data_IF_713321305690
#
_entry.id   IF_713321305690
#
_cell.length_a   1.000
_cell.length_b   1.000
_cell.length_c   1.000
_cell.angle_alpha   90.00
_cell.angle_beta   90.00
_cell.angle_gamma   90.00
#
_symmetry.space_group_name_H-M   'P 1'
#
loop_
_entity.id
_entity.type
_entity.pdbx_description
1 polymer ?
#
# COMPACT_ATOMS: atom_id res chain seq x y z
N UNK A 1 -44.96 19.18 -15.77
CA UNK A 1 -43.46 18.23 -15.95
C UNK A 1 -42.85 18.56 -14.13
N UNK A 2 -43.10 17.54 -13.77
CA UNK A 2 -43.14 17.07 -11.83
C UNK A 2 -41.16 16.75 -12.17
N UNK A 3 -40.90 18.06 -11.25
CA UNK A 3 -39.03 17.61 -11.12
C UNK A 3 -39.37 17.01 -10.07
N UNK A 4 -38.99 15.68 -9.94
CA UNK A 4 -38.51 14.23 -9.16
C UNK A 4 -36.92 15.30 -8.34
N UNK A 5 -37.64 15.28 -6.47
CA UNK A 5 -36.12 15.68 -6.31
C UNK A 5 -35.17 14.61 -6.25
N UNK A 6 -33.90 14.99 -6.74
CA UNK A 6 -32.82 14.67 -6.99
C UNK A 6 -32.78 14.54 -5.49
N UNK A 7 -32.29 13.39 -4.97
CA UNK A 7 -32.00 13.33 -3.33
C UNK A 7 -30.27 12.96 -3.77
N UNK A 8 -30.00 14.63 -3.61
CA UNK A 8 -28.65 14.84 -2.97
C UNK A 8 -28.42 15.70 -1.58
N UNK A 9 -29.06 15.54 -0.40
CA UNK A 9 -28.71 15.54 0.63
C UNK A 9 -27.29 14.69 1.38
N UNK A 10 -26.70 16.14 0.99
CA UNK A 10 -25.25 15.80 1.74
C UNK A 10 -24.02 16.89 1.73
N UNK A 11 -24.05 17.52 2.22
CA UNK A 11 -22.63 18.27 2.79
C UNK A 11 -23.08 19.87 2.46
N UNK A 12 -23.11 20.60 3.42
CA UNK A 12 -23.34 21.93 3.93
C UNK A 12 -24.46 22.62 4.57
N UNK A 13 -24.72 21.94 5.96
CA UNK A 13 -25.14 22.37 6.84
C UNK A 13 -25.40 21.36 8.20
N UNK A 14 -24.92 22.28 9.41
CA UNK A 14 -24.94 21.78 10.73
C UNK A 14 -26.39 21.01 10.71
N UNK A 15 -26.63 19.64 10.77
CA UNK A 15 -27.62 19.04 11.51
C UNK A 15 -27.72 19.28 12.77
N UNK A 16 -28.34 20.39 13.71
CA UNK A 16 -28.59 20.41 14.71
C UNK A 16 -28.96 18.44 15.12
N UNK A 17 -27.85 18.05 15.89
CA UNK A 17 -28.38 16.63 16.29
C UNK A 17 -30.31 16.70 17.11
N UNK A 18 -30.90 16.04 16.39
CA UNK A 18 -32.14 15.62 17.48
C UNK A 18 -31.78 15.66 18.89
N UNK A 19 -30.83 15.48 19.32
CA UNK A 19 -30.27 15.08 20.76
C UNK A 19 -29.20 16.24 21.29
N UNK A 20 -29.18 16.26 22.36
CA UNK A 20 -28.11 17.07 23.01
C UNK A 20 -27.07 16.74 22.73
N UNK A 21 -25.43 17.63 22.60
CA UNK A 21 -24.45 17.30 22.08
C UNK A 21 -23.95 16.27 23.41
N UNK A 22 -23.69 16.87 24.37
CA UNK A 22 -23.62 16.15 25.84
C UNK A 22 -23.82 14.79 25.67
N UNK A 23 -25.16 14.07 25.70
CA UNK A 23 -25.34 12.90 25.65
C UNK A 23 -24.81 12.22 24.91
N UNK A 24 -24.85 12.56 23.18
CA UNK A 24 -24.62 12.16 21.86
C UNK A 24 -22.90 11.90 22.56
N UNK A 25 -22.45 12.83 22.75
CA UNK A 25 -20.52 12.87 23.32
C UNK A 25 -20.41 11.67 24.35
N UNK A 26 -21.30 11.49 25.13
CA UNK A 26 -20.94 10.51 26.81
C UNK A 26 -21.65 9.28 25.84
N UNK A 27 -22.36 9.20 25.02
CA UNK A 27 -22.96 7.86 24.01
C UNK A 27 -21.82 7.28 23.66
N UNK A 28 -21.67 7.98 22.63
CA UNK A 28 -20.12 7.35 21.85
C UNK A 28 -18.91 7.27 22.48
N UNK A 29 -18.59 7.87 23.76
CA UNK A 29 -17.60 7.48 25.09
C UNK A 29 -17.74 6.33 25.34
N UNK A 30 -18.83 5.69 25.95
CA UNK A 30 -19.48 4.70 26.16
C UNK A 30 -18.96 3.63 25.22
N UNK A 31 -19.76 3.58 24.54
CA UNK A 31 -19.88 2.67 23.22
C UNK A 31 -17.98 2.54 22.74
N UNK A 32 -17.23 3.35 22.75
CA UNK A 32 -15.82 3.89 22.42
C UNK A 32 -15.40 2.83 23.76
N UNK A 33 -15.61 3.24 24.70
CA UNK A 33 -14.82 2.15 25.95
C UNK A 33 -15.36 1.07 25.88
N UNK A 34 -16.43 0.91 26.12
CA UNK A 34 -16.97 -0.26 26.41
C UNK A 34 -16.65 -1.63 25.13
N UNK A 35 -16.55 -1.04 23.62
CA UNK A 35 -16.04 -2.10 22.97
C UNK A 35 -14.08 -2.19 22.51
N UNK A 36 -13.66 -1.16 23.01
CA UNK A 36 -12.06 -1.86 23.89
C UNK A 36 -11.91 -2.46 24.74
N UNK A 37 -12.55 -2.31 25.77
CA UNK A 37 -12.59 -3.24 27.01
C UNK A 37 -13.03 -4.67 26.40
N UNK A 38 -13.76 -4.57 25.82
CA UNK A 38 -14.33 -6.19 25.12
C UNK A 38 -13.17 -6.20 24.43
N UNK A 39 -12.70 -5.83 23.53
CA UNK A 39 -11.95 -6.17 22.34
C UNK A 39 -10.32 -6.69 23.49
N UNK A 40 -10.04 -6.20 24.25
CA UNK A 40 -8.73 -6.61 25.22
C UNK A 40 -9.31 -8.00 26.17
N UNK A 41 -10.61 -8.31 26.21
CA UNK A 41 -11.11 -9.02 27.60
C UNK A 41 -11.18 -10.30 26.82
N UNK A 42 -11.85 -10.09 25.47
CA UNK A 42 -12.08 -11.07 24.86
C UNK A 42 -11.18 -11.62 23.59
N UNK A 43 -10.45 -10.91 23.19
CA UNK A 43 -9.54 -11.27 21.96
C UNK A 43 -7.76 -11.80 23.03
N UNK A 44 -7.78 -12.50 23.50
CA UNK A 44 -6.61 -13.00 24.16
C UNK A 44 -5.87 -13.58 23.84
N UNK A 45 -5.98 -13.42 22.29
CA UNK A 45 -5.16 -15.07 21.41
C UNK A 45 -5.10 -14.03 20.06
N UNK A 46 -4.06 -13.93 19.22
CA UNK A 46 -3.97 -13.47 17.86
C UNK A 46 -4.37 -14.97 17.02
N UNK A 47 -5.67 -14.32 16.55
CA UNK A 47 -6.53 -15.59 15.38
C UNK A 47 -6.50 -14.84 13.73
N UNK A 48 -5.88 -14.01 13.15
CA UNK A 48 -5.30 -13.53 12.34
C UNK A 48 -4.33 -13.61 11.25
N UNK A 49 -3.37 -14.25 12.13
CA UNK A 49 -1.96 -14.72 11.91
C UNK A 49 -1.69 -15.78 11.13
N UNK A 50 -2.54 -16.59 11.30
CA UNK A 50 -2.93 -17.88 10.27
C UNK A 50 -3.26 -17.62 9.12
N UNK A 51 -3.22 -18.07 8.04
CA UNK A 51 -3.99 -17.72 6.70
C UNK A 51 -2.85 -17.63 5.47
N UNK A 52 -3.61 -18.25 4.33
CA UNK A 52 -2.61 -18.21 3.08
C UNK A 52 -1.89 -16.83 2.67
N UNK A 53 -0.90 -16.67 2.17
CA UNK A 53 -0.10 -15.88 2.26
C UNK A 53 -0.11 -15.44 0.64
N UNK A 54 -1.33 -14.02 0.94
CA UNK A 54 -2.14 -13.93 -0.73
C UNK A 54 -1.07 -12.90 -0.87
N UNK A 55 -0.55 -12.02 -2.41
CA UNK A 55 0.40 -11.76 -2.49
C UNK A 55 -0.54 -9.82 -2.43
N UNK A 56 -0.24 -8.76 -1.72
CA UNK A 56 -0.40 -7.22 -1.49
C UNK A 56 -0.01 -6.79 -3.30
N UNK A 57 0.36 -7.16 -4.03
CA UNK A 57 1.42 -7.08 -4.86
C UNK A 57 0.20 -6.69 -6.45
N UNK A 58 -0.89 -7.58 -6.23
CA UNK A 58 -1.70 -7.90 -7.96
C UNK A 58 -2.91 -7.24 -7.70
N UNK A 59 -3.00 -6.20 -8.19
CA UNK A 59 -4.33 -5.43 -8.88
C UNK A 59 -4.54 -5.88 -10.33
N UNK A 60 -4.41 -6.96 -10.53
CA UNK A 60 -4.24 -7.35 -12.30
C UNK A 60 -5.70 -8.42 -11.89
N UNK A 61 -6.84 -8.16 -12.47
CA UNK A 61 -8.21 -8.63 -13.02
C UNK A 61 -9.24 -7.74 -13.23
N UNK A 62 -9.21 -6.79 -12.46
CA UNK A 62 -10.77 -5.76 -13.03
C UNK A 62 -9.88 -5.36 -14.43
N UNK A 63 -11.24 -5.61 -15.30
CA UNK A 63 -10.76 -5.15 -16.29
C UNK A 63 -10.79 -3.91 -16.83
N UNK A 64 -8.58 -3.82 -16.63
CA UNK A 64 -8.19 -2.45 -16.05
C UNK A 64 -8.17 -1.07 -17.16
N UNK A 65 -8.49 -1.65 -18.18
CA UNK A 65 -8.80 -0.43 -19.24
C UNK A 65 -9.78 0.39 -19.19
N UNK A 66 -10.98 0.30 -18.98
CA UNK A 66 -12.21 1.31 -18.32
C UNK A 66 -11.88 1.99 -17.01
N UNK A 67 -11.47 1.23 -15.93
CA UNK A 67 -10.90 1.62 -14.89
C UNK A 67 -9.99 2.84 -14.99
N UNK A 68 -9.16 2.20 -15.76
CA UNK A 68 -7.94 3.33 -15.95
C UNK A 68 -8.04 4.60 -16.56
N UNK A 69 -9.33 4.47 -17.27
CA UNK A 69 -9.36 5.82 -18.43
C UNK A 69 -10.57 6.42 -16.98
N UNK A 70 -11.64 6.10 -16.15
CA UNK A 70 -12.37 6.57 -15.22
C UNK A 70 -11.33 7.47 -14.18
N UNK A 71 -10.00 6.89 -13.68
CA UNK A 71 -9.00 7.84 -12.86
C UNK A 71 -8.68 9.27 -13.62
N UNK A 72 -8.16 8.78 -15.23
CA UNK A 72 -8.12 9.59 -16.19
C UNK A 72 -9.09 11.06 -16.40
N UNK A 73 -10.13 10.54 -16.89
CA UNK A 73 -11.43 11.45 -16.83
C UNK A 73 -11.98 12.28 -15.68
N UNK A 74 -11.50 11.43 -14.18
CA UNK A 74 -12.32 11.97 -13.33
C UNK A 74 -11.02 12.95 -12.93
N UNK A 75 -9.32 13.03 -12.82
CA UNK A 75 -8.24 14.13 -12.87
C UNK A 75 -8.93 14.92 -13.97
N UNK A 76 -9.35 14.95 -15.25
CA UNK A 76 -8.86 15.38 -16.36
C UNK A 76 -10.49 16.63 -15.76
N UNK A 77 -11.47 15.95 -15.42
CA UNK A 77 -12.75 16.93 -15.08
C UNK A 77 -12.18 18.31 -13.75
N UNK A 78 -11.52 17.23 -12.91
CA UNK A 78 -11.30 18.40 -11.47
C UNK A 78 -10.48 19.79 -12.01
N UNK A 79 -9.42 19.52 -13.02
CA UNK A 79 -8.41 19.88 -13.57
C UNK A 79 -9.38 21.63 -14.32
N UNK A 80 -9.77 20.85 -15.44
CA UNK A 80 -10.89 21.64 -16.18
C UNK A 80 -11.96 22.24 -15.28
N UNK A 81 -12.92 21.41 -14.74
CA UNK A 81 -13.87 22.56 -14.37
C UNK A 81 -13.18 23.62 -13.17
N UNK A 82 -12.11 23.26 -12.62
CA UNK A 82 -11.14 24.64 -11.96
C UNK A 82 -10.54 25.11 -12.46
N UNK A 83 -10.02 25.03 -13.24
CA UNK A 83 -9.34 25.99 -14.22
C UNK A 83 -9.89 26.90 -14.81
N UNK A 84 -11.75 26.02 -15.07
CA UNK A 84 -12.64 26.89 -16.01
C UNK A 84 -13.12 28.55 -14.66
N UNK A 85 -13.49 27.34 -13.74
CA UNK A 85 -13.96 28.20 -12.83
C UNK A 85 -13.07 29.86 -12.19
N UNK A 86 -11.53 29.39 -12.42
CA UNK A 86 -10.42 30.20 -11.91
C UNK A 86 -10.23 30.98 -13.06
N UNK A 87 -10.79 30.93 -14.43
CA UNK A 87 -10.53 31.86 -15.60
C UNK A 87 -12.09 32.91 -15.47
N UNK A 88 -12.61 32.34 -15.19
CA UNK A 88 -14.29 32.56 -15.42
C UNK A 88 -14.95 33.42 -13.72
N UNK A 89 -13.91 33.88 -12.88
CA UNK A 89 -14.21 34.02 -11.24
C UNK A 89 -15.11 33.52 -10.77
N UNK A 90 -15.52 32.24 -10.51
CA UNK A 90 -16.97 31.77 -10.40
C UNK A 90 -16.28 30.54 -9.13
N UNK A 91 -15.04 31.36 -8.57
CA UNK A 91 -14.31 30.47 -7.64
C UNK A 91 -15.35 29.98 -5.81
N UNK A 92 -16.84 31.22 -5.69
CA UNK A 92 -17.06 31.08 -4.57
C UNK A 92 -18.39 29.88 -4.88
N UNK A 93 -18.52 28.81 -5.64
CA UNK A 93 -19.52 27.97 -6.06
C UNK A 93 -19.20 26.09 -6.05
N UNK A 94 -18.56 26.19 -4.43
CA UNK A 94 -17.84 24.99 -4.18
C UNK A 94 -18.95 23.48 -4.58
N UNK A 95 -19.60 23.41 -3.72
CA UNK A 95 -20.80 22.50 -4.28
C UNK A 95 -21.38 22.37 -5.53
N UNK A 96 -21.61 23.35 -6.24
CA UNK A 96 -22.05 23.73 -7.11
C UNK A 96 -21.08 23.49 -8.47
N UNK A 97 -19.36 23.37 -8.47
CA UNK A 97 -18.81 22.78 -8.73
C UNK A 97 -18.05 21.55 -9.01
N UNK A 98 -18.22 20.83 -9.87
CA UNK A 98 -17.96 18.97 -9.69
C UNK A 98 -16.43 19.17 -9.33
N UNK A 99 -15.27 19.74 -9.65
CA UNK A 99 -14.50 19.69 -8.77
C UNK A 99 -13.72 19.13 -7.23
N UNK A 100 -14.37 20.29 -6.62
CA UNK A 100 -14.61 19.98 -5.49
C UNK A 100 -14.89 18.55 -4.69
N UNK A 101 -16.31 18.40 -5.35
CA UNK A 101 -16.75 16.94 -5.05
C UNK A 101 -16.49 15.57 -5.75
N UNK A 102 -15.91 16.22 -7.06
CA UNK A 102 -15.02 14.97 -7.45
C UNK A 102 -13.25 14.63 -6.40
N UNK A 103 -13.01 15.44 -6.08
CA UNK A 103 -11.72 15.26 -5.12
C UNK A 103 -12.02 15.06 -3.82
N UNK A 104 -12.87 15.43 -3.23
CA UNK A 104 -12.97 15.63 -1.57
C UNK A 104 -14.23 14.41 -1.39
N UNK A 105 -15.15 14.17 -1.93
CA UNK A 105 -15.96 13.08 -1.91
C UNK A 105 -15.50 11.69 -2.58
N UNK A 106 -15.47 11.34 -4.22
CA UNK A 106 -15.29 10.70 -5.00
C UNK A 106 -13.86 9.99 -4.68
N UNK A 107 -13.23 10.46 -4.97
CA UNK A 107 -11.40 10.55 -5.04
C UNK A 107 -11.08 10.13 -3.02
N UNK A 108 -11.26 11.42 -2.48
CA UNK A 108 -10.56 11.00 -1.30
C UNK A 108 -11.21 10.25 -0.34
N UNK A 109 -12.76 10.34 -0.19
CA UNK A 109 -13.89 8.85 0.46
C UNK A 109 -14.15 8.24 -0.28
N UNK A 110 -14.88 7.72 -1.09
CA UNK A 110 -15.64 7.02 -1.91
C UNK A 110 -14.45 5.86 -2.31
N UNK A 111 -13.47 6.26 -3.14
CA UNK A 111 -12.22 5.39 -3.53
C UNK A 111 -11.72 4.64 -2.46
N UNK A 112 -11.18 5.15 -1.48
CA UNK A 112 -10.53 4.43 -0.63
C UNK A 112 -11.27 3.45 0.43
N UNK A 113 -12.62 3.64 0.48
CA UNK A 113 -13.94 2.90 1.14
C UNK A 113 -14.19 1.94 0.43
N UNK A 114 -14.17 2.23 -0.96
CA UNK A 114 -14.37 0.92 -2.07
C UNK A 114 -13.25 -0.01 -2.11
N UNK A 115 -12.21 0.67 -2.16
CA UNK A 115 -10.42 -0.24 -1.73
C UNK A 115 -10.79 -1.37 -0.66
N UNK A 116 -11.55 -0.82 0.59
CA UNK A 116 -11.28 -1.42 1.67
C UNK A 116 -12.95 -2.68 1.82
N UNK A 117 -13.67 -2.22 0.96
CA UNK A 117 -14.19 -3.56 0.52
C UNK A 117 -13.62 -4.48 -0.53
N UNK A 118 -13.47 -3.91 -2.07
CA UNK A 118 -13.23 -4.90 -3.21
C UNK A 118 -11.81 -4.84 -3.04
N UNK A 119 -10.58 -4.72 -2.63
CA UNK A 119 -9.50 -4.77 -2.19
C UNK A 119 -8.62 -4.03 -3.14
N UNK A 120 -7.96 -3.99 -4.05
CA UNK A 120 -6.54 -2.95 -4.51
C UNK A 120 -7.30 -2.65 -5.47
N UNK A 121 -8.60 -1.71 -5.62
CA UNK A 121 -9.34 -1.39 -6.67
C UNK A 121 -8.46 0.05 -7.01
N UNK A 122 -7.58 0.89 -6.09
CA UNK A 122 -7.43 2.24 -6.43
C UNK A 122 -5.64 1.92 -7.63
N UNK A 123 -5.14 0.61 -7.48
CA UNK A 123 -4.19 0.82 -8.44
C UNK A 123 -5.19 0.54 -9.93
N UNK A 124 -6.03 0.21 -10.20
CA UNK A 124 -6.93 0.21 -11.41
C UNK A 124 -7.32 1.67 -11.79
N UNK A 125 -7.66 2.24 -10.77
CA UNK A 125 -7.97 3.88 -11.07
C UNK A 125 -6.90 4.82 -11.22
N UNK A 126 -5.71 4.42 -10.54
CA UNK A 126 -4.73 5.62 -10.22
C UNK A 126 -4.36 6.47 -11.86
N UNK A 127 -4.96 7.51 -11.72
CA UNK A 127 -4.51 8.47 -13.04
C UNK A 127 -3.37 8.22 -13.39
N UNK A 128 -2.51 8.92 -12.29
CA UNK A 128 -0.82 8.84 -12.54
C UNK A 128 -0.18 8.05 -13.31
N UNK A 129 -0.38 6.51 -12.79
CA UNK A 129 -0.16 5.09 -13.45
C UNK A 129 -0.80 5.08 -15.26
N UNK A 130 -1.65 5.59 -15.21
CA UNK A 130 -2.28 5.30 -16.07
C UNK A 130 -1.43 6.39 -17.55
N UNK A 131 -1.91 8.04 -16.88
CA UNK A 131 -0.76 8.70 -17.66
C UNK A 131 0.57 7.97 -17.75
N UNK A 132 1.51 7.78 -16.72
CA UNK A 132 3.02 6.96 -17.21
C UNK A 132 2.85 6.47 -18.23
N UNK A 133 1.70 5.11 -17.92
CA UNK A 133 1.45 4.30 -19.21
C UNK A 133 1.61 4.79 -20.75
N UNK A 134 0.55 6.32 -20.89
CA UNK A 134 0.23 6.41 -21.83
C UNK A 134 1.13 7.63 -22.55
N UNK A 135 1.66 7.79 -22.02
CA UNK A 135 3.31 9.13 -21.97
C UNK A 135 4.25 8.65 -22.07
N UNK A 136 4.66 7.00 -21.97
CA UNK A 136 5.72 5.91 -21.75
C UNK A 136 7.15 7.13 -20.77
N UNK A 137 6.34 7.30 -19.83
CA UNK A 137 7.43 7.92 -18.64
C UNK A 137 7.72 6.81 -17.58
N UNK A 138 8.81 6.70 -16.79
CA UNK A 138 9.51 5.84 -16.22
C UNK A 138 9.41 4.27 -16.82
N UNK A 139 9.28 4.24 -18.02
CA UNK A 139 9.19 2.46 -18.40
C UNK A 139 10.85 1.35 -17.66
N UNK A 140 12.00 2.39 -17.25
CA UNK A 140 12.90 1.97 -17.13
C UNK A 140 12.52 2.15 -15.04
N UNK A 141 12.68 0.93 -14.67
CA UNK A 141 12.64 0.87 -13.41
C UNK A 141 14.06 1.05 -12.52
N UNK A 142 13.93 2.12 -11.73
CA UNK A 142 15.51 2.37 -10.84
C UNK A 142 15.13 1.42 -9.32
N UNK A 143 16.42 1.93 -9.04
CA UNK A 143 16.54 1.49 -7.49
C UNK A 143 15.68 1.82 -6.49
N UNK A 144 14.99 1.37 -5.53
CA UNK A 144 14.37 2.26 -4.49
C UNK A 144 14.76 2.82 -3.98
N UNK A 145 14.43 4.48 -3.57
CA UNK A 145 15.05 5.30 -3.17
C UNK A 145 15.14 4.76 -1.38
N UNK A 146 16.38 5.27 -0.81
CA UNK A 146 16.51 4.68 0.62
C UNK A 146 15.42 5.62 1.45
N UNK A 147 14.79 6.29 1.45
CA UNK A 147 13.99 6.97 2.34
C UNK A 147 12.45 6.21 2.22
N UNK A 148 12.52 4.62 2.16
CA UNK A 148 11.12 4.69 1.78
C UNK A 148 9.92 5.27 1.64
N UNK A 149 8.76 5.20 2.18
CA UNK A 149 7.63 5.74 2.23
C UNK A 149 7.63 7.35 2.45
N UNK A 150 8.75 8.09 3.41
CA UNK A 150 8.46 9.42 3.98
C UNK A 150 8.22 10.60 3.33
N UNK A 151 8.06 10.40 1.78
CA UNK A 151 8.11 11.66 0.86
C UNK A 151 6.56 11.12 1.03
N UNK A 152 5.80 10.08 0.58
CA UNK A 152 4.13 10.14 1.30
C UNK A 152 3.62 10.33 2.76
N UNK A 153 4.56 10.75 3.58
CA UNK A 153 3.99 10.99 4.60
C UNK A 153 4.10 12.31 4.68
N UNK A 154 4.79 12.95 3.91
CA UNK A 154 4.94 14.38 3.65
C UNK A 154 3.67 14.86 2.84
N UNK A 155 3.65 14.13 2.07
CA UNK A 155 2.34 14.27 0.67
C UNK A 155 1.19 14.22 2.02
N UNK A 156 0.97 13.02 2.35
CA UNK A 156 -0.05 13.38 3.14
C UNK A 156 -0.31 14.29 4.17
N UNK A 157 0.17 14.71 4.81
CA UNK A 157 0.47 15.85 5.67
C UNK A 157 0.42 17.64 4.68
N UNK A 158 0.83 17.16 3.85
CA UNK A 158 0.38 18.24 2.77
C UNK A 158 -0.84 18.33 1.88
N UNK A 159 -1.08 17.23 2.16
CA UNK A 159 -2.91 16.78 1.45
C UNK A 159 -4.02 17.58 2.59
N UNK A 160 -3.29 17.07 3.61
CA UNK A 160 -4.67 17.15 4.94
C UNK A 160 -4.10 18.87 5.75
N UNK A 161 -2.91 19.65 5.11
CA UNK A 161 -2.68 21.00 5.45
C UNK A 161 -3.62 21.58 4.21
N UNK A 162 -3.82 21.17 3.18
CA UNK A 162 -4.47 21.71 2.05
C UNK A 162 -6.12 21.76 2.09
N UNK A 163 -6.75 20.47 2.97
CA UNK A 163 -8.10 20.66 3.51
C UNK A 163 -8.22 20.89 4.57
N UNK A 164 -7.62 21.27 5.36
CA UNK A 164 -8.03 21.50 6.88
C UNK A 164 -7.21 23.19 7.41
N UNK A 165 -6.52 23.28 6.50
CA UNK A 165 -5.86 24.25 7.26
C UNK A 165 -5.47 26.00 6.08
N UNK A 166 -5.94 25.60 4.57
CA UNK A 166 -5.27 26.50 3.73
C UNK A 166 -7.11 27.32 3.12
N UNK A 167 -7.36 28.20 3.07
CA UNK A 167 -8.26 28.83 3.57
C UNK A 167 -8.90 28.60 2.68
N UNK A 168 -8.89 28.73 1.04
CA UNK A 168 -9.08 28.42 -0.14
C UNK A 168 -9.54 26.93 -0.51
N UNK A 169 -9.26 25.79 0.38
CA UNK A 169 -8.92 24.49 0.43
C UNK A 169 -9.98 23.97 -0.31
N UNK A 170 -11.33 24.70 -0.47
CA UNK A 170 -12.64 23.97 -0.90
C UNK A 170 -12.69 24.20 -2.34
N UNK A 171 -11.90 25.41 -2.98
CA UNK A 171 -12.35 26.30 -3.86
C UNK A 171 -11.93 25.56 -5.51
N UNK A 172 -12.70 25.39 -6.40
CA UNK A 172 -12.16 25.07 -7.95
C UNK A 172 -10.51 24.82 -8.18
N UNK A 173 -10.42 26.53 -8.20
CA UNK A 173 -9.09 26.77 -9.08
C UNK A 173 -7.92 26.38 -8.12
N UNK A 174 -8.00 26.24 -6.70
CA UNK A 174 -7.13 26.00 -5.88
C UNK A 174 -7.14 24.24 -5.90
N UNK A 175 -8.01 23.47 -5.94
CA UNK A 175 -7.75 22.19 -6.13
C UNK A 175 -7.33 21.78 -7.28
N UNK A 176 -7.67 22.84 -8.59
CA UNK A 176 -6.97 22.46 -9.92
C UNK A 176 -5.48 22.56 -9.74
N UNK A 177 -5.05 23.69 -9.33
CA UNK A 177 -3.64 24.04 -8.97
C UNK A 177 -3.02 23.03 -8.43
N UNK A 178 -3.38 22.24 -6.90
CA UNK A 178 -3.06 20.95 -6.57
C UNK A 178 -2.80 19.94 -7.10
N UNK A 179 -3.78 19.57 -8.31
CA UNK A 179 -3.69 18.69 -8.92
C UNK A 179 -2.78 18.61 -9.96
N UNK A 180 -2.28 19.75 -10.80
CA UNK A 180 -1.74 20.25 -11.73
C UNK A 180 -0.05 19.70 -10.91
N UNK A 181 0.12 20.67 -10.04
CA UNK A 181 1.37 20.01 -9.18
C UNK A 181 1.85 19.01 -8.85
N UNK A 182 0.65 18.03 -8.29
CA UNK A 182 0.57 16.76 -7.93
C UNK A 182 1.59 15.84 -9.00
N UNK A 183 -0.05 16.33 -10.55
CA UNK A 183 0.55 15.63 -11.25
C UNK A 183 1.88 16.06 -12.34
N UNK A 184 2.06 17.03 -12.12
CA UNK A 184 3.67 17.55 -12.69
C UNK A 184 4.68 16.51 -12.03
N UNK A 185 4.34 17.18 -10.55
CA UNK A 185 5.58 16.42 -9.55
C UNK A 185 5.79 15.22 -9.48
N UNK A 186 4.70 14.30 -10.23
CA UNK A 186 4.70 12.39 -9.54
C UNK A 186 5.04 12.06 -11.14
N UNK A 187 4.90 12.57 -12.63
CA UNK A 187 5.20 12.80 -13.92
C UNK A 187 6.86 12.26 -13.57
N UNK A 188 7.40 14.21 -13.14
CA UNK A 188 8.64 14.08 -12.90
C UNK A 188 9.59 13.01 -12.01
N UNK A 189 8.90 12.30 -11.02
CA UNK A 189 9.50 11.44 -9.93
C UNK A 189 9.57 10.03 -10.79
N UNK A 190 8.03 10.00 -11.85
CA UNK A 190 8.47 8.44 -12.31
C UNK A 190 9.25 8.43 -13.66
N UNK A 191 9.81 9.46 -14.10
CA UNK A 191 10.43 9.90 -15.07
C UNK A 191 12.45 9.96 -14.61
N UNK A 192 12.18 10.21 -13.61
CA UNK A 192 13.51 10.07 -11.98
C UNK A 192 14.25 8.23 -11.67
N UNK A 193 12.91 7.76 -11.04
CA UNK A 193 12.81 6.84 -10.34
C UNK A 193 12.37 4.98 -10.99
N UNK A 194 11.43 5.62 -11.98
CA UNK A 194 10.63 4.47 -12.39
C UNK A 194 8.83 4.81 -12.18
N UNK A 195 8.35 4.29 -13.22
CA UNK A 195 6.70 4.45 -12.30
C UNK A 195 6.17 3.96 -11.14
N UNK A 196 6.76 2.42 -11.41
CA UNK A 196 6.60 1.55 -10.09
C UNK A 196 7.18 2.28 -9.00
N UNK A 197 8.16 2.16 -8.98
CA UNK A 197 9.05 2.60 -7.82
C UNK A 197 8.79 3.90 -8.10
N UNK A 198 7.91 4.97 -8.12
CA UNK A 198 7.44 6.55 -8.17
C UNK A 198 6.65 6.52 -6.86
N UNK A 199 5.35 5.63 -7.55
CA UNK A 199 4.11 5.08 -7.13
C UNK A 199 4.18 4.32 -5.76
N UNK A 200 5.49 3.81 -5.35
CA UNK A 200 5.61 2.83 -4.19
C UNK A 200 6.13 3.69 -3.21
N UNK A 201 6.90 5.04 -3.37
CA UNK A 201 7.71 5.44 -2.56
C UNK A 201 7.08 7.12 -2.61
N UNK A 202 6.52 7.62 -3.22
CA UNK A 202 6.26 8.94 -3.14
C UNK A 202 4.68 9.54 -3.15
N UNK A 203 4.11 8.57 -4.10
CA UNK A 203 2.70 8.43 -4.50
C UNK A 203 1.57 8.28 -2.81
N UNK A 204 1.02 9.40 -2.16
CA UNK A 204 0.41 9.71 -0.95
C UNK A 204 -0.62 8.74 -0.95
N UNK A 205 -1.77 8.56 -2.50
CA UNK A 205 -2.64 7.53 -2.30
C UNK A 205 -2.93 6.25 -2.85
N UNK A 206 -1.48 6.01 -3.75
CA UNK A 206 -1.49 4.70 -4.02
C UNK A 206 -0.70 4.16 -2.49
N UNK A 207 0.09 4.54 -1.15
CA UNK A 207 0.32 4.11 0.17
C UNK A 207 -0.48 4.17 1.31
N UNK A 208 -1.64 5.40 1.00
CA UNK A 208 -3.12 5.12 1.81
C UNK A 208 -4.00 4.11 1.18
N UNK A 209 -4.01 3.86 0.20
CA UNK A 209 -5.11 3.21 -0.71
C UNK A 209 -4.44 1.52 -0.51
N UNK A 210 -3.16 1.56 -0.26
CA UNK A 210 -2.83 0.37 -0.42
C UNK A 210 -3.29 -0.19 1.01
N UNK A 211 -2.70 0.45 1.94
CA UNK A 211 -2.90 0.16 3.77
C UNK A 211 -4.64 -0.17 4.03
N UNK A 212 -5.30 0.86 3.55
CA UNK A 212 -6.97 0.62 3.37
C UNK A 212 -7.24 -0.77 2.69
N UNK A 213 -7.05 -0.66 1.47
CA UNK A 213 -7.36 -2.30 1.02
C UNK A 213 -6.60 -3.26 1.65
N UNK A 214 -5.98 -3.40 2.54
CA UNK A 214 -5.71 -4.53 3.78
C UNK A 214 -6.34 -5.02 4.26
N UNK A 215 -7.26 -4.34 4.83
CA UNK A 215 -8.71 -4.56 5.63
C UNK A 215 -9.59 -5.38 4.75
N UNK A 216 -9.34 -5.46 3.62
CA UNK A 216 -10.31 -6.02 2.69
C UNK A 216 -10.66 -7.54 2.76
N UNK A 217 -11.98 -8.05 2.54
CA UNK A 217 -11.80 -10.01 2.78
C UNK A 217 -11.06 -10.47 1.22
N UNK A 218 -11.19 -9.78 0.32
CA UNK A 218 -10.55 -9.79 -0.62
C UNK A 218 -9.01 -10.36 -0.83
N UNK A 219 -8.11 -11.04 -1.34
CA UNK A 219 -6.83 -11.49 -1.67
C UNK A 219 -7.06 -12.09 -3.37
N UNK A 220 -5.64 -11.99 -3.88
CA UNK A 220 -4.84 -13.01 -4.55
C UNK A 220 -3.75 -14.21 -4.37
N UNK A 221 -4.25 -14.86 -4.80
CA UNK A 221 -3.33 -16.44 -5.13
C UNK A 221 -2.19 -15.89 -6.06
N UNK A 222 -1.28 -17.02 -5.76
CA UNK A 222 0.06 -16.79 -6.11
C UNK A 222 -0.20 -16.83 -7.74
N UNK A 223 -1.00 -17.46 -8.30
CA UNK A 223 -1.62 -17.60 -9.42
C UNK A 223 -2.17 -16.33 -10.04
N UNK A 224 -2.59 -15.31 -9.36
CA UNK A 224 -2.97 -14.14 -9.50
C UNK A 224 -5.17 -14.69 -9.84
N UNK A 225 -5.12 -15.52 -8.79
CA UNK A 225 -6.97 -15.53 -9.04
C UNK A 225 -7.15 -14.83 -7.79
N UNK A 226 -8.37 -14.41 -8.66
CA UNK A 226 -9.40 -13.64 -6.80
C UNK A 226 -9.73 -14.61 -5.93
N UNK A 227 -9.25 -14.46 -4.66
CA UNK A 227 -9.82 -15.28 -3.28
C UNK A 227 -10.31 -14.84 -1.90
N UNK A 228 -11.09 -15.31 -1.74
CA UNK A 228 -11.78 -15.16 -0.17
C UNK A 228 -10.70 -14.85 0.60
N UNK A 229 -9.74 -14.10 1.44
CA UNK A 229 -9.08 -14.53 2.51
C UNK A 229 -9.84 -14.21 3.55
N UNK A 230 -10.94 -13.40 4.17
CA UNK A 230 -11.84 -12.73 5.36
C UNK A 230 -10.90 -11.36 5.30
N UNK A 231 -11.99 -11.10 6.49
CA UNK A 231 -11.88 -9.39 7.33
C UNK A 231 -9.86 -9.37 7.61
N UNK A 232 -9.28 -8.58 7.65
CA UNK A 232 -8.52 -7.75 8.54
C UNK A 232 -6.85 -8.35 8.25
N UNK A 233 -7.04 -9.79 7.32
CA UNK A 233 -5.79 -11.02 7.49
C UNK A 233 -4.77 -10.18 6.84
N UNK A 234 -4.54 -9.34 5.80
CA UNK A 234 -3.78 -8.72 5.05
C UNK A 234 -2.83 -7.98 6.72
N UNK A 235 -3.06 -7.13 7.41
CA UNK A 235 -2.89 -6.35 8.17
C UNK A 235 -1.42 -6.99 8.94
N UNK A 236 -1.39 -8.10 9.24
CA UNK A 236 -0.59 -8.58 10.33
C UNK A 236 0.75 -9.17 9.23
N UNK A 237 0.46 -9.15 8.06
CA UNK A 237 1.60 -9.63 7.11
C UNK A 237 2.08 -8.27 5.99
N UNK A 238 1.85 -7.06 6.66
CA UNK A 238 2.37 -5.99 5.76
C UNK A 238 3.74 -6.14 5.89
N UNK A 239 4.74 -5.12 5.20
CA UNK A 239 5.66 -5.00 5.26
C UNK A 239 6.40 -4.47 5.71
N UNK A 240 7.38 -3.94 6.92
CA UNK A 240 7.83 -2.73 7.76
C UNK A 240 8.43 -1.93 6.57
N UNK A 241 7.45 -1.21 6.53
CA UNK A 241 8.35 0.21 5.15
C UNK A 241 8.87 1.08 6.46
N UNK A 242 10.13 1.53 5.88
CA UNK A 242 10.82 2.65 6.57
C UNK A 242 9.68 4.02 6.26
N UNK A 243 9.18 4.40 7.55
CA UNK A 243 7.94 5.51 7.01
C UNK A 243 6.60 5.24 7.42
N UNK A 244 6.75 3.63 7.59
CA UNK A 244 5.08 3.06 7.97
C UNK A 244 4.73 3.81 9.25
N UNK A 245 5.44 3.93 10.20
CA UNK A 245 4.74 4.36 11.51
C UNK A 245 4.28 5.72 11.53
N UNK A 246 5.33 7.12 11.07
CA UNK A 246 5.30 8.27 10.35
C UNK A 246 3.56 8.52 9.42
N UNK A 247 3.37 7.39 8.89
CA UNK A 247 2.43 7.56 7.96
C UNK A 247 1.55 6.98 8.66
N UNK A 248 1.11 6.14 9.36
CA UNK A 248 -0.39 5.95 10.48
C UNK A 248 -0.47 7.01 11.44
N UNK A 249 0.57 7.57 12.04
CA UNK A 249 0.79 8.73 13.23
C UNK A 249 -0.02 9.95 12.34
N UNK A 250 0.34 10.08 10.54
CA UNK A 250 -0.24 11.04 10.15
C UNK A 250 -1.59 11.08 9.58
N UNK A 251 -1.65 9.91 9.43
CA UNK A 251 -3.21 9.04 8.96
C UNK A 251 -4.04 9.59 10.21
N UNK A 252 -3.74 9.24 12.11
CA UNK A 252 -4.40 9.32 12.91
C UNK A 252 -5.04 10.86 13.45
N UNK A 253 -3.75 11.25 13.26
CA UNK A 253 -3.33 12.86 13.83
C UNK A 253 -4.12 13.51 12.70
N UNK A 254 -4.10 13.83 11.37
CA UNK A 254 -4.75 14.58 10.53
C UNK A 254 -6.88 14.48 10.69
N UNK A 255 -6.48 13.71 10.68
CA UNK A 255 -8.48 13.33 11.32
C UNK A 255 -8.56 13.33 12.53
N UNK A 256 -7.76 13.15 13.58
CA UNK A 256 -8.31 13.85 15.12
C UNK A 256 -8.16 15.72 14.71
N UNK A 257 -7.04 15.44 14.44
CA UNK A 257 -6.89 17.57 14.02
C UNK A 257 -8.43 17.62 13.41
N UNK A 258 -8.72 17.28 12.22
CA UNK A 258 -9.78 17.56 12.04
C UNK A 258 -11.46 17.65 12.87
N UNK A 259 -11.14 16.22 13.42
CA UNK A 259 -12.42 16.58 14.48
C UNK A 259 -12.13 17.62 15.62
N UNK A 260 -11.05 17.48 16.31
CA UNK A 260 -10.84 18.49 17.58
C UNK A 260 -10.78 20.16 17.21
N UNK A 261 -10.53 20.46 15.83
CA UNK A 261 -10.51 21.75 15.55
C UNK A 261 -11.81 22.22 15.66
N UNK A 262 -12.60 21.48 14.77
CA UNK A 262 -14.23 22.29 15.06
C UNK A 262 -14.77 21.98 16.01
N UNK A 263 -14.12 21.72 17.40
CA UNK A 263 -14.96 21.91 18.61
C UNK A 263 -14.69 23.35 19.36
N UNK A 264 -15.53 24.06 20.44
CA UNK A 264 -15.47 25.12 20.99
C UNK A 264 -14.12 25.65 22.02
N UNK A 265 -14.27 23.97 22.95
CA UNK A 265 -13.46 23.67 23.15
C UNK A 265 -11.55 24.13 22.99
N UNK A 266 -11.18 23.31 21.81
CA UNK A 266 -10.27 23.51 20.98
C UNK A 266 -9.39 25.01 20.52
N UNK A 267 -11.03 25.74 20.14
CA UNK A 267 -10.80 27.06 19.71
C UNK A 267 -10.41 28.30 21.27
N UNK A 268 -10.97 27.54 22.37
CA UNK A 268 -10.90 27.88 23.47
C UNK A 268 -9.65 28.25 24.01
N UNK A 269 -9.11 26.76 23.80
CA UNK A 269 -7.55 26.26 24.12
C UNK A 269 -6.43 27.04 23.31
N UNK A 270 -6.84 27.37 21.83
CA UNK A 270 -5.78 27.69 21.17
C UNK A 270 -6.12 29.43 20.64
N UNK A 271 -7.80 29.90 20.86
CA UNK A 271 -7.64 31.43 20.96
C UNK A 271 -7.12 31.51 18.97
N UNK A 272 -6.84 33.32 19.41
CA UNK A 272 -6.29 33.77 17.88
C UNK A 272 -5.55 32.84 17.04
N UNK A 273 -4.22 32.04 17.71
CA UNK A 273 -3.46 30.78 16.77
C UNK A 273 -4.32 29.75 16.68
N UNK A 274 -5.55 29.34 17.64
CA UNK A 274 -6.04 28.34 16.43
C UNK A 274 -7.25 28.55 15.33
N UNK A 275 -7.21 30.51 15.20
CA UNK A 275 -8.23 31.33 14.15
C UNK A 275 -7.06 31.32 12.98
N UNK A 276 -5.70 31.74 13.03
CA UNK A 276 -5.23 31.90 11.77
C UNK A 276 -4.46 30.75 11.43
N UNK A 277 -4.14 30.87 9.64
CA UNK A 277 -3.24 30.04 9.25
C UNK A 277 -2.03 29.67 9.39
N UNK A 278 -1.36 30.46 9.98
CA UNK A 278 -0.08 30.09 10.30
C UNK A 278 -0.05 29.39 11.97
N UNK A 279 -1.34 29.55 12.74
CA UNK A 279 -1.21 28.72 14.13
C UNK A 279 -2.09 27.49 13.59
N UNK A 280 -2.55 27.16 12.82
CA UNK A 280 -3.37 25.64 12.34
C UNK A 280 -1.91 25.32 11.51
N UNK A 281 -1.39 25.68 11.03
CA UNK A 281 -0.20 25.21 10.56
C UNK A 281 1.13 24.47 11.10
N UNK A 282 1.28 25.27 12.21
CA UNK A 282 1.89 24.35 13.63
C UNK A 282 1.18 23.62 14.41
N UNK A 283 -0.18 23.29 14.51
CA UNK A 283 -1.11 22.77 15.11
C UNK A 283 -1.09 21.69 14.78
N UNK A 284 -1.71 21.22 13.48
CA UNK A 284 -1.64 20.30 12.51
C UNK A 284 -0.21 18.92 12.60
N UNK A 285 0.95 19.36 12.51
CA UNK A 285 1.92 18.45 12.92
C UNK A 285 2.06 18.35 14.38
N UNK A 286 1.85 19.46 14.99
CA UNK A 286 2.07 19.08 16.80
C UNK A 286 1.00 18.11 17.01
N UNK A 287 -0.33 18.30 16.79
CA UNK A 287 -1.46 17.31 16.79
C UNK A 287 -1.03 15.49 16.52
N UNK A 288 -0.23 15.58 15.41
CA UNK A 288 0.09 14.64 14.75
C UNK A 288 0.95 14.02 15.87
N UNK A 289 2.25 15.00 16.59
CA UNK A 289 3.23 14.56 17.41
C UNK A 289 2.79 14.22 18.74
N UNK A 290 2.00 14.86 19.49
CA UNK A 290 1.06 14.42 20.51
C UNK A 290 0.46 13.00 20.52
N UNK A 291 -0.11 12.60 19.55
CA UNK A 291 -0.55 11.49 19.32
C UNK A 291 0.74 10.33 18.86
N UNK A 292 1.40 10.37 17.97
CA UNK A 292 2.54 9.72 17.72
C UNK A 292 3.38 9.32 18.65
N UNK A 293 3.75 10.21 19.43
CA UNK A 293 4.33 10.20 20.75
C UNK A 293 4.32 8.90 21.75
N UNK A 294 2.76 9.26 21.96
CA UNK A 294 2.68 7.46 23.83
C UNK A 294 2.25 6.49 22.40
N UNK A 295 2.10 6.63 21.19
CA UNK A 295 1.91 5.32 20.59
C UNK A 295 2.93 4.71 20.22
N UNK A 296 4.50 5.58 19.60
CA UNK A 296 5.65 4.52 19.35
C UNK A 296 6.57 4.52 20.94
N UNK A 297 5.95 5.27 21.76
CA UNK A 297 6.33 4.71 23.25
C UNK A 297 6.20 3.70 23.68
N UNK A 298 4.69 3.66 23.59
CA UNK A 298 4.42 2.26 24.35
C UNK A 298 4.82 0.49 22.69
N UNK A 299 4.83 1.11 21.76
CA UNK A 299 5.16 0.29 20.63
C UNK A 299 6.74 -0.32 21.03
N UNK A 300 7.72 0.70 21.33
CA UNK A 300 8.93 0.62 21.95
C UNK A 300 9.09 -0.07 23.53
N UNK A 301 8.55 -0.15 23.87
CA UNK A 301 8.56 -0.89 25.61
C UNK A 301 8.48 -2.39 25.09
N UNK A 302 9.65 -2.81 25.61
CA UNK A 302 9.84 -4.12 25.79
C UNK A 302 8.93 -4.84 25.99
N UNK A 303 7.75 -5.52 25.67
CA UNK A 303 6.38 -6.06 25.66
C UNK A 303 6.54 -6.46 27.31
N UNK A 304 5.67 -6.46 28.20
CA UNK A 304 5.35 -7.33 29.61
C UNK A 304 4.70 -7.77 29.30
N UNK A 305 4.74 -9.44 28.43
CA UNK A 305 4.08 -10.43 27.91
C UNK A 305 5.17 -11.28 27.16
N UNK A 306 6.79 -11.30 28.36
CA UNK A 306 7.59 -12.50 27.57
C UNK A 306 6.87 -13.48 27.04
N UNK A 307 5.69 -14.07 26.96
CA UNK A 307 5.16 -15.38 26.63
C UNK A 307 4.58 -15.13 25.24
N UNK A 308 4.52 -13.83 24.71
CA UNK A 308 3.69 -13.97 23.41
C UNK A 308 4.84 -13.42 22.01
N UNK A 309 5.91 -13.17 22.89
CA UNK A 309 6.97 -13.33 21.55
C UNK A 309 7.62 -14.46 21.77
N UNK A 310 8.00 -15.22 22.55
CA UNK A 310 7.89 -16.82 22.27
C UNK A 310 7.42 -17.58 21.14
N UNK A 311 5.88 -17.14 21.62
CA UNK A 311 5.03 -17.97 20.69
C UNK A 311 4.62 -17.81 19.58
N UNK A 312 4.93 -16.42 18.98
CA UNK A 312 5.14 -15.65 17.58
C UNK A 312 6.43 -16.09 16.65
N UNK A 313 7.73 -16.15 17.36
CA UNK A 313 9.04 -16.89 17.11
C UNK A 313 9.08 -18.07 16.88
N UNK A 314 8.33 -19.13 17.36
CA UNK A 314 7.61 -20.61 17.67
C UNK A 314 7.01 -20.84 16.56
N UNK A 315 6.39 -19.92 16.10
CA UNK A 315 5.10 -20.20 14.83
C UNK A 315 5.71 -19.56 13.75
N UNK A 316 6.82 -18.67 13.36
CA UNK A 316 7.29 -17.82 12.44
C UNK A 316 7.42 -19.44 11.15
N UNK A 317 6.77 -19.53 9.99
CA UNK A 317 6.82 -20.21 9.10
C UNK A 317 8.25 -19.89 8.30
N UNK A 318 9.34 -20.69 7.85
CA UNK A 318 10.78 -20.62 7.29
C UNK A 318 10.75 -19.12 6.63
N UNK A 319 11.66 -18.48 6.69
CA UNK A 319 11.83 -16.79 5.79
C UNK A 319 11.76 -17.24 5.23
N UNK A 320 10.62 -16.93 3.96
CA UNK A 320 10.80 -16.34 2.87
C UNK A 320 12.09 -15.95 2.31
N UNK A 321 12.96 -16.78 0.96
CA UNK A 321 13.98 -16.50 0.60
C UNK A 321 13.62 -15.02 0.21
N UNK A 322 15.00 -14.19 0.58
CA UNK A 322 14.83 -12.60 0.40
C UNK A 322 14.64 -12.39 -1.03
N UNK A 323 14.19 -11.44 -1.74
CA UNK A 323 13.64 -11.11 -3.14
C UNK A 323 14.97 -10.89 -3.46
N UNK A 324 15.34 -11.35 -4.61
CA UNK A 324 16.57 -11.37 -5.54
C UNK A 324 18.12 -10.39 -4.76
N UNK A 325 18.41 -11.88 -4.62
CA UNK A 325 19.75 -12.34 -5.38
C UNK A 325 19.49 -12.82 -6.75
N UNK A 326 20.31 -11.95 -7.79
CA UNK A 326 20.66 -12.49 -8.91
C UNK A 326 21.72 -13.39 -8.26
N UNK A 327 20.86 -14.95 -9.03
CA UNK A 327 21.84 -16.35 -9.12
C UNK A 327 23.00 -15.24 -9.99
N UNK A 328 24.02 -16.16 -9.95
CA UNK A 328 25.43 -15.82 -11.01
C UNK A 328 25.09 -16.45 -12.24
N UNK A 329 25.27 -15.99 -13.67
CA UNK A 329 25.39 -16.56 -14.40
C UNK A 329 25.57 -18.06 -14.07
N UNK A 330 24.91 -18.95 -14.82
CA UNK A 330 25.82 -20.18 -15.02
C UNK A 330 27.08 -20.88 -15.48
N UNK A 331 27.99 -20.90 -14.91
CA UNK A 331 29.18 -21.40 -15.28
C UNK A 331 29.54 -21.64 -16.94
N UNK A 332 30.06 -21.11 -17.95
CA UNK A 332 29.82 -21.80 -18.81
C UNK A 332 30.26 -22.99 -18.50
N UNK A 333 29.42 -24.37 -19.17
CA UNK A 333 29.98 -25.48 -19.42
C UNK A 333 31.36 -25.44 -19.94
N UNK A 334 32.43 -26.51 -19.54
CA UNK A 334 33.82 -26.89 -20.16
C UNK A 334 33.14 -26.75 -21.69
N UNK A 335 33.67 -26.54 -22.79
CA UNK A 335 33.65 -26.85 -24.18
C UNK A 335 34.46 -27.76 -24.07
N UNK A 336 34.13 -29.11 -24.23
CA UNK A 336 34.51 -30.43 -24.82
C UNK A 336 34.71 -30.11 -26.25
N UNK A 337 36.21 -29.33 -26.77
CA UNK A 337 36.71 -29.14 -27.73
C UNK A 337 36.93 -31.16 -28.09
N UNK A 338 35.88 -31.46 -29.12
CA UNK A 338 36.12 -32.88 -29.81
C UNK A 338 37.24 -32.13 -30.63
N UNK A 339 38.45 -32.57 -30.57
CA UNK A 339 39.28 -33.47 -31.21
C UNK A 339 39.19 -34.20 -31.99
N UNK A 340 39.36 -33.72 -33.26
CA UNK A 340 38.88 -34.73 -34.24
C UNK A 340 40.11 -35.68 -34.41
N UNK A 341 40.17 -36.70 -33.77
CA UNK A 341 41.11 -37.99 -34.40
C UNK A 341 40.97 -38.60 -35.14
N UNK A 342 41.11 -38.37 -36.79
CA UNK A 342 41.41 -39.07 -37.60
C UNK A 342 42.00 -40.24 -37.12
N UNK A 343 41.16 -41.55 -37.54
CA UNK A 343 42.09 -42.87 -37.68
C UNK A 343 41.62 -44.03 -38.44
N UNK A 344 41.57 -44.21 -39.41
CA UNK A 344 41.55 -45.00 -40.75
C UNK A 344 40.84 -46.31 -40.62
N UNK A 345 39.92 -46.67 -41.64
CA UNK A 345 39.57 -47.74 -42.04
C UNK A 345 40.06 -49.29 -41.76
N UNK A 346 39.78 -50.03 -41.48
CA UNK A 346 39.99 -51.37 -41.49
C UNK A 346 39.00 -52.26 -41.70
N UNK A 347 38.70 -53.48 -42.45
CA UNK A 347 37.27 -53.93 -43.18
C UNK A 347 37.34 -55.40 -42.60
N UNK A 348 36.12 -55.73 -42.96
CA UNK A 348 35.44 -57.25 -42.88
C UNK A 348 35.31 -58.26 -42.40
N UNK A 349 34.19 -58.29 -41.80
CA UNK A 349 33.50 -59.66 -41.85
C UNK A 349 33.35 -60.95 -40.76
N UNK A 350 32.23 -61.14 -40.27
CA UNK A 350 31.11 -61.54 -40.32
C UNK A 350 30.93 -62.44 -38.65
N UNK A 351 29.35 -62.20 -38.31
CA UNK A 351 28.95 -63.02 -37.65
C UNK A 351 28.40 -64.26 -37.35
N UNK A 352 28.14 -65.06 -36.29
CA UNK A 352 27.34 -66.10 -35.80
C UNK A 352 26.22 -65.22 -34.79
N UNK A 353 24.77 -66.31 -35.16
CA UNK A 353 23.55 -66.30 -34.41
C UNK A 353 24.00 -67.53 -33.16
N UNK A 354 22.91 -67.33 -31.92
CA UNK A 354 23.16 -67.77 -31.14
C UNK A 354 22.96 -68.87 -30.26
N UNK A 355 23.21 -69.17 -29.39
CA UNK A 355 22.78 -70.04 -28.21
C UNK A 355 22.94 -69.95 -26.86
N UNK A 356 21.72 -70.09 -26.21
CA UNK A 356 21.34 -69.83 -25.24
C UNK A 356 21.76 -71.08 -23.98
N UNK A 357 21.99 -70.36 -22.51
CA UNK A 357 21.73 -70.88 -21.57
C UNK A 357 22.37 -69.89 -19.95
N UNK A 358 21.07 -70.23 -19.37
CA UNK A 358 20.76 -69.34 -18.57
C UNK A 358 21.19 -69.95 -17.15
N UNK A 359 21.91 -68.86 -16.50
CA UNK A 359 22.84 -69.89 -15.02
C UNK A 359 23.72 -68.53 -14.20
N UNK A 360 22.59 -67.93 -13.50
CA UNK A 360 23.65 -67.17 -12.24
C UNK A 360 24.74 -67.69 -11.84
N UNK A 361 25.43 -66.42 -11.66
CA UNK A 361 26.73 -66.77 -11.04
C UNK A 361 26.91 -65.80 -9.47
N UNK A 362 27.04 -66.33 -8.06
CA UNK A 362 26.82 -65.48 -7.05
C UNK A 362 28.57 -64.59 -7.20
N UNK A 363 28.80 -63.79 -5.96
CA UNK A 363 29.82 -62.71 -6.19
C UNK A 363 29.65 -61.34 -5.27
N UNK A 364 29.65 -61.49 -3.96
CA UNK A 364 29.89 -60.64 -3.20
C UNK A 364 30.69 -59.85 -3.77
N UNK A 365 30.71 -58.15 -3.63
CA UNK A 365 31.72 -57.49 -3.12
C UNK A 365 31.44 -55.98 -2.57
N UNK A 366 32.25 -56.16 -1.31
CA UNK A 366 31.96 -54.99 0.05
C UNK A 366 32.92 -53.98 -0.56
N UNK A 367 32.73 -52.56 0.11
CA UNK A 367 33.54 -51.71 -0.34
C UNK A 367 32.76 -50.43 0.35
N UNK A 368 33.21 -49.98 1.32
CA UNK A 368 33.44 -48.33 1.89
C UNK A 368 32.87 -47.59 1.99
N UNK A 369 32.63 -47.00 3.41
CA UNK A 369 32.24 -45.61 3.51
C UNK A 369 33.16 -44.66 3.15
N UNK A 370 32.70 -43.43 2.54
CA UNK A 370 33.27 -41.78 2.25
C UNK A 370 32.62 -40.71 3.04
N UNK A 371 32.80 -40.81 4.28
CA UNK A 371 32.13 -39.63 4.81
C UNK A 371 32.84 -38.16 4.54
N UNK A 372 31.72 -37.00 3.63
CA UNK A 372 32.16 -35.75 3.63
C UNK A 372 31.73 -34.33 4.08
N UNK A 373 32.60 -34.02 5.50
CA UNK A 373 31.76 -33.02 6.20
C UNK A 373 32.41 -31.60 5.26
N UNK A 374 30.70 -31.15 4.64
CA UNK A 374 30.43 -29.42 4.03
C UNK A 374 30.32 -28.51 5.14
N UNK A 375 31.30 -27.77 5.98
CA UNK A 375 30.90 -26.86 6.39
C UNK A 375 30.35 -25.54 5.93
N UNK A 376 29.22 -25.33 6.76
CA UNK A 376 28.67 -24.16 6.26
C UNK A 376 29.43 -22.74 6.83
N UNK A 377 30.15 -22.01 5.97
CA UNK A 377 30.99 -20.83 6.41
C UNK A 377 29.39 -19.91 6.14
N UNK A 378 29.66 -18.95 7.40
CA UNK A 378 28.57 -17.88 7.79
C UNK A 378 29.35 -17.06 6.98
N UNK A 379 28.15 -16.68 5.38
CA UNK A 379 28.81 -15.14 4.99
C UNK A 379 27.94 -14.22 5.32
N UNK A 380 28.21 -13.32 5.84
CA UNK A 380 27.36 -11.89 6.12
C UNK A 380 27.81 -11.26 4.75
N UNK A 381 26.41 -10.50 4.73
CA UNK A 381 26.82 -9.83 3.27
C UNK A 381 26.77 -8.39 3.97
N UNK A 382 27.19 -7.31 3.27
CA UNK A 382 27.33 -5.58 3.25
C UNK A 382 26.72 -5.83 2.50
#
# INVERSE_FOLDING_TARGET
MTRAPIIAHGIGGRLDLPVPVSYFAAEAAVVLIVSFVALAALWKKPRLQTGPIYDIKSAGSIPTLWLSWLGVLGLGLVVIAGLAALLTGQESTGTRNIAPVLLWVYFWLVVPFAGLVLGNLYTAVNPWRTLGRWLGIGEVERGRPRVGIWPAVIGLVAFAWLELVYPNGSTPGAIAIAALVYTVGQLALMARYGRETSLASFDIFTTYNRLLSSISPWGRTNEGRLAYRGWLRSLPVIPEWNGLAPFLIAMIGTVTFDGISNTTWYEALTGDLGMSVGGKTLLLPLTCAVIGVPITWLARRPPGWGAIRKSLQAQSPPVLPTPWCPSPPPMPLPTISRRSSSRARASSAPAPTPSASVGTWVGAATTRSISSSARSRSGTCK
#
